data_IF_348711987113
#
_entry.id   IF_348711987113
#
_cell.length_a   1.000
_cell.length_b   1.000
_cell.length_c   1.000
_cell.angle_alpha   90.00
_cell.angle_beta   90.00
_cell.angle_gamma   90.00
#
_symmetry.space_group_name_H-M   'P 1'
#
loop_
_entity.id
_entity.type
_entity.pdbx_description
1 polymer ?
#
# COMPACT_ATOMS: atom_id res chain seq x y z
N UNK A 1 -4.56 22.42 5.29
CA UNK A 1 -5.07 20.77 5.66
C UNK A 1 -5.03 21.04 6.75
N UNK A 2 -5.61 20.45 7.48
CA UNK A 2 -5.25 20.05 9.40
C UNK A 2 -4.99 18.82 9.33
N UNK A 3 -3.97 18.37 9.99
CA UNK A 3 -3.49 17.18 10.30
C UNK A 3 -3.65 17.04 11.94
N UNK A 4 -3.47 15.56 12.65
CA UNK A 4 -4.40 15.14 13.14
C UNK A 4 -2.45 15.25 13.84
N UNK A 5 -2.26 15.42 15.59
CA UNK A 5 -1.39 15.39 16.22
C UNK A 5 -0.53 13.93 15.81
N UNK A 6 -0.68 12.60 15.71
CA UNK A 6 -0.15 12.03 14.95
C UNK A 6 0.33 11.75 13.93
N UNK A 7 -0.10 12.16 12.70
CA UNK A 7 0.13 12.47 11.26
C UNK A 7 0.94 13.77 11.56
N UNK A 8 1.55 14.54 12.27
CA UNK A 8 2.03 15.46 12.19
C UNK A 8 3.36 14.99 13.16
N UNK A 9 3.39 14.26 13.92
CA UNK A 9 4.90 13.69 14.41
C UNK A 9 5.08 13.01 12.92
N UNK A 10 4.05 11.63 12.79
CA UNK A 10 4.97 11.16 11.02
C UNK A 10 5.67 11.94 10.24
N UNK A 11 5.00 13.40 9.66
CA UNK A 11 5.55 14.07 8.77
C UNK A 11 7.07 14.48 9.64
N UNK A 12 6.84 14.64 10.85
CA UNK A 12 8.23 15.45 11.57
C UNK A 12 9.67 14.35 11.68
N UNK A 13 9.09 12.71 11.41
CA UNK A 13 9.59 11.65 11.59
C UNK A 13 10.47 11.04 10.25
N UNK A 14 9.53 11.52 9.78
CA UNK A 14 10.20 11.37 7.67
C UNK A 14 10.83 11.95 7.43
N UNK A 15 10.48 13.17 7.53
CA UNK A 15 11.22 14.80 7.31
C UNK A 15 13.01 14.71 7.96
N UNK A 16 12.87 14.40 8.99
CA UNK A 16 14.35 13.86 9.77
C UNK A 16 15.14 12.80 8.93
N UNK A 17 13.87 12.02 8.75
CA UNK A 17 15.04 10.76 8.12
C UNK A 17 15.60 11.35 6.86
N UNK A 18 15.06 11.56 5.83
CA UNK A 18 14.94 12.33 4.72
C UNK A 18 16.59 13.11 4.82
N UNK A 19 16.37 14.22 5.37
CA UNK A 19 17.56 14.95 5.93
C UNK A 19 18.90 13.77 6.48
N UNK A 20 18.75 13.16 7.38
CA UNK A 20 19.88 12.40 7.78
C UNK A 20 21.05 11.94 6.60
N UNK A 21 21.85 11.53 6.04
CA UNK A 21 22.44 11.06 5.24
C UNK A 21 22.53 9.62 5.79
N UNK A 22 22.88 9.20 6.92
CA UNK A 22 23.42 8.06 7.59
C UNK A 22 21.93 7.56 7.97
N UNK A 23 20.96 7.65 7.83
CA UNK A 23 19.79 6.85 7.82
C UNK A 23 19.78 5.90 7.38
N UNK A 24 18.96 4.75 7.86
CA UNK A 24 18.62 3.56 7.12
C UNK A 24 17.53 3.95 5.52
N UNK A 25 18.32 3.27 5.13
CA UNK A 25 17.66 3.03 3.16
C UNK A 25 16.08 2.92 3.36
N UNK A 26 15.59 2.80 4.20
CA UNK A 26 13.76 1.92 4.27
C UNK A 26 13.70 3.03 5.73
N UNK A 27 12.18 3.56 5.19
CA UNK A 27 11.40 3.73 6.53
C UNK A 27 10.34 3.40 6.62
N UNK A 28 9.46 2.36 7.54
CA UNK A 28 8.01 1.94 7.66
C UNK A 28 7.46 3.39 8.02
N UNK A 29 6.19 3.46 7.28
CA UNK A 29 5.41 4.35 7.34
C UNK A 29 3.75 3.61 7.42
N UNK A 30 3.66 2.76 8.88
CA UNK A 30 2.30 1.80 8.57
C UNK A 30 1.35 2.47 9.07
N UNK A 31 0.08 2.21 9.56
CA UNK A 31 -1.29 2.48 9.85
C UNK A 31 -2.66 2.03 9.19
N UNK A 32 -3.83 2.10 9.80
CA UNK A 32 -4.87 1.19 9.76
C UNK A 32 -5.35 2.03 8.13
N UNK A 33 -6.33 1.16 7.91
CA UNK A 33 -7.46 1.74 6.43
C UNK A 33 -7.53 3.46 7.30
N UNK A 34 -8.23 4.09 5.97
CA UNK A 34 -8.12 5.50 6.54
C UNK A 34 -8.03 6.18 7.08
N UNK A 35 -5.95 5.91 7.83
CA UNK A 35 -5.56 7.01 8.57
C UNK A 35 -4.51 7.69 8.12
N UNK A 36 -4.68 7.95 5.93
CA UNK A 36 -4.45 9.17 5.47
C UNK A 36 -2.97 8.59 5.03
N UNK A 37 -2.45 7.44 5.10
CA UNK A 37 -0.85 7.18 5.01
C UNK A 37 -0.30 7.79 3.36
N UNK A 38 -0.86 7.52 2.66
CA UNK A 38 -0.71 7.82 1.15
C UNK A 38 -1.05 9.53 0.82
N UNK A 39 -1.85 9.88 1.41
CA UNK A 39 -1.56 11.35 1.84
C UNK A 39 -1.25 12.56 2.37
N UNK A 40 -0.14 11.12 3.36
CA UNK A 40 1.09 11.96 3.71
C UNK A 40 2.08 11.41 3.16
N UNK A 41 2.69 10.69 2.08
CA UNK A 41 3.44 10.49 1.85
C UNK A 41 3.52 11.37 0.16
N UNK A 42 1.98 11.28 0.09
CA UNK A 42 2.31 12.72 -1.17
C UNK A 42 2.78 13.94 -0.94
N UNK A 43 2.48 14.08 0.09
CA UNK A 43 2.23 16.06 0.80
C UNK A 43 4.36 15.85 1.11
N UNK A 44 4.33 14.61 1.47
CA UNK A 44 6.03 14.56 2.19
C UNK A 44 6.65 14.87 0.79
N UNK A 45 6.53 13.89 -0.53
CA UNK A 45 7.00 13.95 -1.93
C UNK A 45 6.91 15.84 -2.41
N UNK A 46 6.36 16.84 -2.01
CA UNK A 46 6.50 17.81 -1.95
C UNK A 46 7.46 18.38 -1.85
N UNK A 47 8.10 18.07 -0.81
CA UNK A 47 9.19 18.65 0.01
C UNK A 47 10.69 17.97 -0.01
N UNK A 48 10.50 17.10 -1.43
CA UNK A 48 11.79 16.19 -1.60
C UNK A 48 12.30 17.17 -3.07
N UNK A 49 13.76 17.69 -2.64
CA UNK A 49 14.15 18.24 -3.72
C UNK A 49 14.34 17.18 -4.89
N UNK A 50 14.26 16.86 -5.89
CA UNK A 50 14.12 16.04 -7.18
C UNK A 50 13.02 15.29 -7.28
N UNK A 51 12.68 13.91 -8.00
CA UNK A 51 11.86 13.34 -8.12
C UNK A 51 11.21 12.16 -7.43
N UNK A 52 10.53 12.43 -7.10
CA UNK A 52 9.14 10.83 -6.66
C UNK A 52 8.97 9.88 -6.94
N UNK A 53 9.62 8.77 -7.25
CA UNK A 53 9.19 7.51 -7.70
C UNK A 53 7.68 6.89 -6.94
N UNK A 54 6.36 6.92 -7.24
CA UNK A 54 5.69 6.06 -6.58
C UNK A 54 5.17 5.04 -7.28
N UNK A 55 4.90 4.14 -6.50
CA UNK A 55 4.89 2.35 -6.60
C UNK A 55 4.13 1.69 -5.45
N UNK A 56 3.38 0.75 -5.83
CA UNK A 56 2.81 -0.29 -5.74
C UNK A 56 2.65 -1.68 -5.87
N UNK A 57 2.65 -2.56 -5.18
CA UNK A 57 2.16 -4.16 -5.82
C UNK A 57 1.71 -4.20 -7.06
N UNK A 58 0.33 -3.90 -6.68
CA UNK A 58 -0.76 -3.74 -7.35
C UNK A 58 -0.76 -2.95 -9.01
N UNK A 59 -1.51 -3.48 -9.86
CA UNK A 59 -1.79 -1.89 -10.89
C UNK A 59 -2.62 -1.08 -10.32
N UNK A 60 -4.10 -2.11 -9.61
CA UNK A 60 -4.88 -1.45 -9.50
C UNK A 60 -4.75 -0.37 -7.68
N UNK A 61 -3.79 -0.92 -6.88
CA UNK A 61 -3.30 -0.17 -5.86
C UNK A 61 -2.36 1.19 -6.43
N UNK A 62 -2.00 0.89 -7.87
CA UNK A 62 -1.25 2.22 -8.37
C UNK A 62 -2.21 2.93 -8.90
N UNK A 63 -3.24 2.63 -9.22
CA UNK A 63 -4.61 3.65 -9.58
C UNK A 63 -4.93 4.25 -8.97
N UNK A 64 -5.35 3.83 -7.42
CA UNK A 64 -5.74 4.51 -6.39
C UNK A 64 -5.08 5.58 -5.79
N UNK A 65 -3.44 5.08 -5.90
CA UNK A 65 -2.39 6.03 -5.69
C UNK A 65 -2.39 7.56 -6.42
N UNK A 66 -2.57 6.96 -7.97
CA UNK A 66 -2.71 7.95 -8.89
C UNK A 66 -3.76 8.85 -8.39
N UNK A 67 -5.09 8.16 -8.26
CA UNK A 67 -6.45 9.07 -8.11
C UNK A 67 -6.19 10.45 -6.52
N UNK A 68 -5.01 9.50 -5.71
CA UNK A 68 -5.07 10.84 -4.76
C UNK A 68 -3.95 12.30 -5.38
N UNK A 69 -2.93 11.90 -6.36
CA UNK A 69 -2.51 12.49 -6.77
C UNK A 69 -1.00 12.17 -6.71
N UNK A 70 -0.60 11.26 -6.56
CA UNK A 70 0.63 10.46 -6.85
C UNK A 70 0.91 10.26 -8.15
N UNK A 71 1.02 11.19 -9.10
CA UNK A 71 1.05 11.25 -10.70
C UNK A 71 2.47 9.96 -10.94
N UNK A 72 1.93 9.20 -12.36
CA UNK A 72 2.52 8.48 -12.69
C UNK A 72 2.75 7.29 -11.63
N UNK A 73 2.47 7.23 -10.35
CA UNK A 73 2.22 5.61 -10.04
C UNK A 73 1.81 5.00 -10.79
N UNK A 74 2.73 3.70 -10.31
CA UNK A 74 3.12 2.21 -11.50
C UNK A 74 3.05 1.36 -10.58
N UNK A 75 3.24 0.04 -11.36
CA UNK A 75 3.90 -1.25 -10.29
C UNK A 75 4.91 -1.00 -9.68
N UNK A 76 5.43 -2.21 -8.73
CA UNK A 76 6.91 -1.79 -8.27
C UNK A 76 7.80 -2.58 -9.87
N UNK A 77 6.82 -3.58 -10.16
CA UNK A 77 7.83 -4.35 -11.42
C UNK A 77 7.91 -3.68 -12.68
N UNK A 78 7.25 -2.69 -12.61
CA UNK A 78 7.16 -1.71 -14.19
C UNK A 78 8.48 -0.23 -13.94
N UNK A 79 8.90 -0.32 -12.28
CA UNK A 79 9.35 1.08 -12.11
C UNK A 79 11.04 0.43 -12.16
N UNK A 80 11.08 -1.09 -12.14
CA UNK A 80 12.42 -1.84 -11.63
C UNK A 80 13.18 -2.59 -12.64
N UNK A 81 12.00 -2.75 -13.21
CA UNK A 81 12.01 -4.09 -14.45
C UNK A 81 11.84 -3.69 -15.92
N UNK A 82 12.49 -4.10 -16.96
CA UNK A 82 12.47 -4.40 -18.10
C UNK A 82 12.04 -5.47 -18.62
N UNK A 83 11.46 -5.89 -19.84
CA UNK A 83 11.18 -7.03 -20.39
C UNK A 83 12.84 -7.05 -21.08
N UNK A 84 13.28 -8.63 -21.02
CA UNK A 84 14.28 -9.17 -21.66
C UNK A 84 14.09 -9.41 -23.49
N UNK A 85 14.89 -8.93 -24.03
CA UNK A 85 14.67 -8.94 -25.24
C UNK A 85 15.30 -10.57 -25.71
N UNK A 86 14.73 -11.35 -25.18
CA UNK A 86 15.10 -13.33 -25.74
C UNK A 86 13.77 -13.51 -26.20
N UNK A 87 13.94 -14.49 -27.63
CA UNK A 87 13.08 -15.28 -28.45
C UNK A 87 12.73 -16.52 -27.31
N UNK A 88 11.81 -16.31 -26.41
CA UNK A 88 11.67 -17.35 -25.35
C UNK A 88 10.08 -17.29 -25.55
N UNK A 89 9.44 -18.21 -25.25
CA UNK A 89 7.92 -18.69 -25.08
C UNK A 89 7.43 -17.84 -24.21
N UNK A 90 8.27 -17.87 -23.16
CA UNK A 90 8.26 -17.06 -21.60
C UNK A 90 8.22 -15.43 -21.52
N UNK A 91 7.87 -14.95 -21.18
CA UNK A 91 8.46 -13.32 -20.79
C UNK A 91 9.08 -13.42 -19.48
N UNK A 92 10.40 -13.33 -20.01
CA UNK A 92 11.19 -12.53 -18.84
C UNK A 92 11.91 -11.49 -18.96
N UNK A 93 12.14 -11.24 -16.86
CA UNK A 93 12.16 -9.23 -17.17
C UNK A 93 13.74 -9.17 -16.41
N UNK A 94 14.27 -8.10 -16.83
CA UNK A 94 15.68 -7.91 -15.98
C UNK A 94 15.32 -6.76 -15.17
N UNK A 95 16.53 -6.11 -14.26
CA UNK A 95 16.56 -5.22 -13.52
C UNK A 95 16.83 -3.61 -14.93
N UNK A 96 16.00 -3.00 -14.41
CA UNK A 96 16.67 -2.02 -15.58
C UNK A 96 17.30 -0.71 -14.82
N UNK A 97 18.37 -0.51 -15.60
CA UNK A 97 19.42 0.91 -15.18
C UNK A 97 18.97 1.59 -14.91
N UNK A 98 18.07 2.25 -15.88
CA UNK A 98 17.64 3.36 -16.54
C UNK A 98 16.10 3.41 -15.89
N UNK A 99 16.18 3.01 -15.07
CA UNK A 99 14.58 2.68 -14.49
C UNK A 99 13.56 3.86 -14.08
N UNK A 100 12.88 4.09 -13.83
CA UNK A 100 12.17 5.62 -12.77
C UNK A 100 13.02 5.19 -11.40
N UNK A 101 13.22 3.90 -10.78
CA UNK A 101 13.84 4.02 -9.36
C UNK A 101 15.15 4.54 -9.75
N UNK A 102 16.07 3.95 -10.49
CA UNK A 102 17.73 5.03 -10.70
C UNK A 102 17.30 6.43 -10.88
N UNK A 103 16.02 7.27 -11.13
CA UNK A 103 16.52 8.67 -11.06
C UNK A 103 15.69 9.23 -10.23
N UNK A 104 14.88 8.00 -9.39
CA UNK A 104 14.67 8.87 -8.26
C UNK A 104 15.25 9.70 -6.61
N UNK A 105 15.36 10.64 -6.17
CA UNK A 105 15.81 10.94 -5.06
C UNK A 105 14.48 10.27 -3.96
N UNK A 106 13.59 10.17 -4.00
CA UNK A 106 12.39 9.00 -2.99
C UNK A 106 11.62 8.16 -3.67
N UNK A 107 11.47 6.90 -3.50
CA UNK A 107 10.61 5.77 -3.62
C UNK A 107 9.77 5.83 -2.58
N UNK A 108 8.38 6.11 -3.09
CA UNK A 108 7.14 5.83 -2.26
C UNK A 108 6.46 4.63 -2.29
N UNK A 109 5.88 3.19 -1.60
CA UNK A 109 5.73 2.31 -1.73
C UNK A 109 4.37 2.01 -1.05
N UNK A 110 2.98 2.01 -1.71
CA UNK A 110 2.11 1.34 -0.98
C UNK A 110 1.80 0.04 -0.43
N UNK A 111 0.92 -0.76 0.02
CA UNK A 111 0.80 -2.03 -0.29
C UNK A 111 1.89 -3.08 -0.03
N UNK A 112 2.88 -2.28 0.92
CA UNK A 112 4.34 -3.35 0.77
C UNK A 112 3.95 -4.56 1.74
N UNK A 113 2.71 -4.73 1.96
CA UNK A 113 2.63 -6.15 2.24
C UNK A 113 2.64 -7.13 1.70
N UNK A 114 2.30 -6.97 0.24
CA UNK A 114 2.26 -7.94 -0.70
C UNK A 114 3.91 -8.55 -1.24
N UNK A 115 5.17 -7.40 -0.87
CA UNK A 115 6.16 -7.08 -1.69
C UNK A 115 7.48 -8.63 -0.77
N UNK A 116 7.73 -9.37 -1.75
CA UNK A 116 8.42 -10.64 -1.47
C UNK A 116 9.89 -10.41 -1.64
N UNK A 117 10.89 -10.99 -0.89
CA UNK A 117 12.34 -11.20 -0.67
C UNK A 117 12.79 -10.73 -1.87
N UNK A 118 12.90 -11.25 -3.07
CA UNK A 118 13.00 -10.65 -4.22
C UNK A 118 13.00 -9.27 -4.83
N UNK A 119 11.86 -9.60 -5.14
CA UNK A 119 10.94 -7.63 -5.38
C UNK A 119 11.96 -6.57 -4.16
N UNK A 120 12.07 -7.20 -3.01
CA UNK A 120 12.31 -5.91 -2.11
C UNK A 120 13.90 -6.11 -2.30
N UNK A 121 14.84 -7.20 -2.46
CA UNK A 121 16.58 -7.18 -2.06
C UNK A 121 16.47 -5.88 -4.11
N UNK A 122 15.73 -6.17 -4.81
CA UNK A 122 16.13 -5.89 -6.03
C UNK A 122 15.32 -4.28 -6.04
N UNK A 123 14.64 -3.88 -5.09
CA UNK A 123 14.08 -2.48 -5.14
C UNK A 123 15.27 -1.91 -4.38
N UNK A 124 15.92 -2.59 -2.98
CA UNK A 124 16.35 -1.90 -2.49
C UNK A 124 17.96 -1.34 -3.27
N UNK A 125 18.48 -2.28 -4.41
CA UNK A 125 19.61 -2.32 -4.83
C UNK A 125 19.93 -0.83 -5.92
N UNK A 126 18.76 -0.46 -6.13
CA UNK A 126 19.27 1.12 -6.40
C UNK A 126 19.73 2.06 -5.51
N UNK A 127 19.59 1.72 -4.63
CA UNK A 127 20.39 2.67 -3.42
C UNK A 127 20.02 3.94 -2.82
N UNK A 128 18.58 4.42 -3.39
CA UNK A 128 17.32 5.17 -3.40
C UNK A 128 17.40 5.01 -1.44
N UNK A 129 16.30 6.35 -1.17
CA UNK A 129 15.35 6.35 0.12
C UNK A 129 14.47 5.87 -0.39
N UNK A 130 13.70 4.72 0.72
CA UNK A 130 12.50 4.02 0.57
C UNK A 130 11.95 4.49 1.67
N UNK A 131 10.70 4.86 1.35
CA UNK A 131 9.61 4.88 2.26
C UNK A 131 8.01 3.89 1.78
N UNK A 132 7.94 2.80 2.65
CA UNK A 132 7.05 2.09 2.88
C UNK A 132 5.81 2.51 3.20
N UNK A 133 4.54 2.56 2.56
CA UNK A 133 3.54 2.42 3.25
C UNK A 133 2.80 1.03 3.36
N UNK A 134 2.35 0.38 4.81
CA UNK A 134 1.66 -0.73 5.07
C UNK A 134 0.72 -0.75 6.01
N UNK A 135 0.07 -1.80 6.09
CA UNK A 135 -1.39 -1.92 7.05
C UNK A 135 -0.65 -3.10 8.04
N UNK A 136 -0.27 -3.47 9.11
CA UNK A 136 -0.21 -4.81 10.08
C UNK A 136 -1.26 -5.55 9.96
N UNK A 137 -2.50 -5.12 9.79
CA UNK A 137 -3.32 -6.46 9.62
C UNK A 137 -3.70 -6.29 8.17
N UNK A 138 -2.90 -6.34 7.13
CA UNK A 138 -2.97 -7.15 5.75
C UNK A 138 -2.29 -8.54 6.13
N UNK A 139 -2.72 -9.04 4.47
CA UNK A 139 -2.31 -10.27 4.72
C UNK A 139 -0.89 -10.33 4.15
N UNK A 140 -0.16 -11.30 4.98
CA UNK A 140 0.88 -11.53 4.01
C UNK A 140 1.17 -12.12 2.60
N UNK A 141 2.13 -12.03 1.94
CA UNK A 141 2.19 -12.20 0.61
C UNK A 141 1.98 -13.47 0.08
N UNK A 142 1.54 -14.09 -0.71
CA UNK A 142 1.13 -15.69 -1.27
C UNK A 142 1.98 -16.56 -0.88
N UNK A 143 3.41 -16.36 -0.81
CA UNK A 143 4.67 -17.22 -1.06
C UNK A 143 5.65 -16.34 -0.26
N UNK A 144 6.17 -16.87 0.72
CA UNK A 144 7.68 -16.32 1.54
C UNK A 144 6.38 -15.50 2.70
N UNK A 145 7.68 -14.61 3.29
CA UNK A 145 7.65 -13.58 4.14
C UNK A 145 7.07 -11.95 3.24
N UNK A 146 6.85 -11.05 4.10
CA UNK A 146 6.83 -9.81 3.59
C UNK A 146 7.79 -9.40 4.41
N UNK A 147 8.68 -8.84 2.96
CA UNK A 147 9.74 -7.86 2.73
C UNK A 147 10.02 -7.22 3.44
N UNK A 148 9.43 -6.34 3.92
CA UNK A 148 8.92 -5.15 4.44
C UNK A 148 7.96 -4.55 5.83
N UNK A 149 7.36 -5.92 5.79
CA UNK A 149 6.88 -6.05 6.85
C UNK A 149 7.15 -7.46 8.30
N UNK A 150 7.68 -7.71 8.32
CA UNK A 150 9.07 -8.82 8.71
C UNK A 150 9.56 -7.71 10.30
N UNK A 151 9.80 -6.54 9.68
CA UNK A 151 9.86 -5.51 11.04
C UNK A 151 9.20 -4.37 11.65
N UNK A 152 9.25 -4.15 12.61
CA UNK A 152 8.35 -3.09 13.21
C UNK A 152 8.68 -1.84 12.15
N UNK A 153 7.36 -1.16 12.37
CA UNK A 153 6.97 0.01 11.51
C UNK A 153 8.24 1.17 12.63
N UNK A 154 8.51 2.01 11.63
CA UNK A 154 9.26 3.25 12.37
C UNK A 154 8.17 4.34 12.98
N UNK A 155 7.15 4.21 11.94
CA UNK A 155 5.50 5.01 12.91
C UNK A 155 3.94 4.46 12.45
N UNK A 156 3.68 4.18 13.06
CA UNK A 156 2.25 3.34 13.20
C UNK A 156 0.99 4.45 13.36
N UNK A 157 0.49 4.87 12.38
CA UNK A 157 -0.84 5.51 12.27
C UNK A 157 -1.77 4.86 12.66
N UNK A 158 -2.75 5.48 13.86
CA UNK A 158 -3.66 4.39 14.84
C UNK A 158 -5.07 5.11 14.61
N UNK A 159 -5.34 6.22 14.55
CA UNK A 159 -6.04 7.51 14.51
C UNK A 159 -6.87 7.75 13.12
N UNK A 160 -7.76 7.16 12.54
CA UNK A 160 -9.16 7.33 12.00
C UNK A 160 -9.43 8.74 11.55
N UNK A 161 -9.52 9.29 10.37
CA UNK A 161 -10.27 10.28 10.09
C UNK A 161 -11.36 10.34 10.18
N UNK A 162 -12.36 11.75 10.79
CA UNK A 162 -13.71 11.51 11.09
C UNK A 162 -14.63 11.27 9.71
N UNK A 163 -13.96 11.70 8.96
CA UNK A 163 -14.47 11.61 7.29
C UNK A 163 -14.77 10.07 6.93
N UNK A 164 -13.31 9.38 7.30
CA UNK A 164 -13.50 8.10 6.81
C UNK A 164 -14.07 7.09 8.67
N UNK A 165 -14.46 7.34 9.62
CA UNK A 165 -15.06 7.07 10.81
C UNK A 165 -16.38 6.59 10.44
N UNK A 166 -17.08 7.56 9.58
CA UNK A 166 -18.30 7.49 9.18
C UNK A 166 -18.92 6.90 7.97
N UNK A 167 -17.24 5.75 7.27
CA UNK A 167 -17.66 5.01 6.82
C UNK A 167 -18.09 3.76 7.23
N UNK A 168 -19.12 3.23 6.62
CA UNK A 168 -19.70 1.96 7.68
C UNK A 168 -18.61 0.89 7.14
N UNK A 169 -17.76 0.77 6.01
CA UNK A 169 -16.65 -0.80 5.95
C UNK A 169 -15.65 -0.35 6.80
N UNK A 170 -15.30 1.11 6.85
CA UNK A 170 -14.03 1.20 7.82
C UNK A 170 -14.36 0.82 9.09
N UNK A 171 -15.64 1.21 9.72
CA UNK A 171 -15.99 1.09 11.01
C UNK A 171 -16.10 -1.20 11.09
N UNK A 172 -16.63 -1.58 9.44
CA UNK A 172 -16.50 -3.10 9.77
C UNK A 172 -15.67 -3.83 10.08
N UNK A 173 -14.62 -3.01 9.35
CA UNK A 173 -13.15 -3.35 9.31
C UNK A 173 -12.59 -3.35 10.61
N UNK A 174 -12.53 -2.61 11.48
CA UNK A 174 -12.26 -2.38 13.14
C UNK A 174 -12.74 -3.17 14.02
N UNK A 175 -14.18 -3.41 13.82
CA UNK A 175 -14.63 -4.77 14.52
C UNK A 175 -14.38 -5.97 14.47
N UNK A 176 -14.13 -6.57 13.25
CA UNK A 176 -12.98 -7.38 12.99
C UNK A 176 -11.53 -7.71 12.87
N UNK A 177 -11.07 -6.45 13.38
CA UNK A 177 -10.11 -6.22 13.78
C UNK A 177 -9.58 -6.45 15.04
N UNK A 178 -10.77 -5.98 15.81
CA UNK A 178 -10.55 -5.97 17.79
C UNK A 178 -11.21 -7.51 17.83
N UNK A 179 -11.44 -8.14 16.98
CA UNK A 179 -12.07 -9.46 17.22
C UNK A 179 -13.48 -9.90 16.87
N UNK A 180 -14.22 -8.84 17.27
CA UNK A 180 -15.56 -8.95 17.12
C UNK A 180 -16.04 -9.62 15.82
N UNK A 181 -17.48 -10.24 15.81
CA UNK A 181 -17.79 -10.99 15.26
C UNK A 181 -18.64 -9.74 14.59
N UNK A 182 -19.37 -9.61 13.17
CA UNK A 182 -20.21 -8.66 12.34
C UNK A 182 -21.85 -8.97 12.73
N UNK A 183 -23.02 -8.50 13.56
CA UNK A 183 -24.03 -8.58 13.17
C UNK A 183 -24.37 -8.90 12.22
N UNK A 184 -25.46 -9.70 12.02
CA UNK A 184 -25.98 -9.37 10.64
C UNK A 184 -27.45 -7.85 10.21
N UNK A 185 -27.12 -7.63 9.11
CA UNK A 185 -27.86 -6.35 9.60
C UNK A 185 -27.43 -5.13 7.91
N UNK A 186 -28.34 -3.94 8.47
CA UNK A 186 -28.02 -3.31 7.79
C UNK A 186 -26.79 -1.94 8.15
N UNK A 187 -25.83 -1.18 7.73
CA UNK A 187 -24.68 -0.75 8.10
C UNK A 187 -24.47 0.20 7.19
N UNK A 188 -25.18 1.39 7.05
CA UNK A 188 -25.98 2.70 5.92
C UNK A 188 -25.66 1.71 4.47
N UNK A 189 -24.54 1.94 3.94
CA UNK A 189 -24.62 1.35 2.43
C UNK A 189 -23.98 0.15 2.14
N UNK A 190 -23.43 -0.32 3.36
CA UNK A 190 -23.26 -1.96 3.67
C UNK A 190 -23.88 -2.74 4.08
N UNK A 191 -24.18 -4.17 4.25
CA UNK A 191 -24.58 -5.31 4.79
C UNK A 191 -23.86 -6.47 5.13
N UNK A 192 -24.25 -6.72 6.42
CA UNK A 192 -24.17 -8.12 6.78
C UNK A 192 -24.96 -9.17 7.05
N UNK A 193 -24.71 -10.23 5.53
CA UNK A 193 -26.10 -10.94 5.34
C UNK A 193 -25.89 -12.69 5.36
N UNK A 194 -26.42 -13.24 5.90
CA UNK A 194 -25.94 -14.88 5.68
C UNK A 194 -25.72 -15.18 4.68
N UNK A 195 -24.87 -16.41 4.06
CA UNK A 195 -24.66 -16.94 3.05
C UNK A 195 -26.09 -17.67 2.08
N UNK A 196 -26.98 -17.84 2.83
CA UNK A 196 -28.29 -17.97 2.69
C UNK A 196 -29.19 -16.87 1.77
N UNK A 197 -29.07 -15.93 2.00
CA UNK A 197 -29.49 -14.48 1.82
C UNK A 197 -29.04 -14.36 0.30
N UNK A 198 -27.72 -14.33 0.02
CA UNK A 198 -26.66 -14.30 -1.03
C UNK A 198 -27.49 -14.31 -2.46
N UNK A 199 -28.21 -13.33 -3.14
CA UNK A 199 -28.65 -13.37 -4.60
C UNK A 199 -27.83 -12.97 -5.31
N UNK A 200 -28.00 -14.29 -6.62
CA UNK A 200 -27.06 -14.49 -7.94
C UNK A 200 -27.36 -12.60 -8.99
N UNK A 201 -28.64 -12.45 -8.90
CA UNK A 201 -28.45 -11.14 -9.29
C UNK A 201 -27.77 -9.55 -8.77
N UNK A 202 -28.33 -9.90 -7.58
CA UNK A 202 -27.36 -8.46 -7.13
C UNK A 202 -25.28 -8.79 -6.53
N UNK A 203 -25.06 -9.80 -6.89
CA UNK A 203 -23.68 -10.46 -7.22
C UNK A 203 -23.16 -10.15 -8.64
N UNK A 204 -24.17 -10.98 -9.82
CA UNK A 204 -24.38 -10.11 -11.10
C UNK A 204 -24.29 -8.60 -11.45
N UNK A 205 -24.26 -8.16 -10.98
CA UNK A 205 -24.54 -6.41 -10.89
C UNK A 205 -23.72 -5.80 -10.22
N UNK A 206 -22.77 -6.56 -9.55
CA UNK A 206 -21.70 -5.50 -8.60
C UNK A 206 -20.14 -5.63 -9.90
N UNK A 207 -19.75 -4.50 -9.87
CA UNK A 207 -18.54 -4.54 -10.63
C UNK A 207 -17.52 -5.19 -10.38
N UNK A 208 -17.45 -5.67 -8.87
CA UNK A 208 -16.49 -6.64 -8.10
C UNK A 208 -16.81 -7.06 -6.91
N UNK A 209 -16.67 -8.33 -7.20
CA UNK A 209 -17.05 -9.82 -6.20
C UNK A 209 -15.31 -10.34 -5.53
N UNK A 210 -15.46 -9.85 -3.91
CA UNK A 210 -14.27 -10.52 -3.28
C UNK A 210 -14.84 -11.53 -2.30
N UNK A 211 -13.83 -12.63 -2.55
CA UNK A 211 -13.81 -14.07 -2.27
C UNK A 211 -13.09 -14.27 -1.31
N UNK A 212 -13.19 -14.58 0.08
CA UNK A 212 -12.20 -15.11 1.39
C UNK A 212 -11.56 -15.98 1.08
N UNK A 213 -12.29 -16.94 0.21
CA UNK A 213 -11.50 -18.80 0.08
C UNK A 213 -11.09 -18.74 -1.28
N UNK A 214 -9.87 -18.78 -1.91
CA UNK A 214 -10.17 -19.43 -3.12
C UNK A 214 -9.52 -21.11 -2.62
N UNK A 215 -11.28 -21.65 -2.94
CA UNK A 215 -11.23 -23.00 -2.73
C UNK A 215 -10.72 -23.87 -3.85
N UNK A 216 -10.71 -23.17 -5.08
CA UNK A 216 -10.60 -23.90 -6.36
C UNK A 216 -9.59 -23.76 -7.15
N UNK A 217 -8.63 -23.42 -6.15
CA UNK A 217 -6.86 -23.21 -6.46
C UNK A 217 -5.89 -24.65 -6.27
#
# INVERSE_FOLDING_TARGET
MNWTPEQDRALGAVAAWLAEPKAPQVFRLFGYAGAGKTTLARHLAESVDGVTAFGAFTGKAALVMRSKGCTDARTIHSMIYRPKEVESEEPSFELNEDAPAAAASLIVIDECSMVDEELGRDLLSFGKKVLVLGDPAQLPPVKGGGFFTEAEPDVMLTEIHRQAADDPIIRLSMDIREGRRLERGAYGRSKVIGRDQVDTDEVKAADQVLVGLNRTR
#
